data_IF_319166504516
#
_entry.id   IF_319166504516
#
_cell.length_a   1.000
_cell.length_b   1.000
_cell.length_c   1.000
_cell.angle_alpha   90.00
_cell.angle_beta   90.00
_cell.angle_gamma   90.00
#
_symmetry.space_group_name_H-M   'P 1'
#
loop_
_entity.id
_entity.type
_entity.pdbx_description
1 polymer ?
#
# COMPACT_ATOMS: atom_id res chain seq x y z
N UNK A 1 14.89 15.49 -30.31
CA UNK A 1 13.84 14.39 -30.21
C UNK A 1 12.67 15.00 -29.04
N UNK A 2 11.43 15.55 -28.93
CA UNK A 2 11.18 16.64 -28.58
C UNK A 2 9.91 15.48 -27.72
N UNK A 3 9.99 15.97 -26.33
CA UNK A 3 9.12 15.35 -25.29
C UNK A 3 7.98 15.76 -25.56
N UNK A 4 6.91 15.69 -26.19
CA UNK A 4 5.51 15.75 -26.17
C UNK A 4 4.99 15.63 -24.92
N UNK A 5 4.99 16.19 -24.13
CA UNK A 5 3.80 15.96 -22.64
C UNK A 5 2.57 16.22 -23.11
N UNK A 6 1.69 15.60 -23.24
CA UNK A 6 -0.10 15.55 -23.64
C UNK A 6 -0.64 15.79 -22.82
N UNK A 7 -0.92 17.12 -22.51
CA UNK A 7 -1.73 17.76 -21.62
C UNK A 7 -3.28 17.90 -21.44
N UNK A 8 -3.79 16.25 -21.08
CA UNK A 8 -4.93 16.33 -20.72
C UNK A 8 -5.95 16.99 -19.93
N UNK A 9 -6.63 18.22 -20.58
CA UNK A 9 -7.39 19.23 -19.87
C UNK A 9 -8.56 18.57 -19.35
N UNK A 10 -8.80 17.48 -18.56
CA UNK A 10 -9.97 17.68 -17.46
C UNK A 10 -10.65 18.66 -17.13
N UNK A 11 -11.05 19.69 -18.21
CA UNK A 11 -12.39 20.98 -17.78
C UNK A 11 -13.27 20.38 -18.08
N UNK A 12 -13.71 19.76 -16.68
CA UNK A 12 -15.10 20.05 -16.24
C UNK A 12 -15.39 19.71 -14.64
N UNK A 13 -15.07 20.33 -14.10
CA UNK A 13 -15.31 20.75 -12.40
C UNK A 13 -16.49 19.61 -11.76
N UNK A 14 -15.72 18.44 -11.30
CA UNK A 14 -16.54 17.51 -10.26
C UNK A 14 -16.38 18.57 -9.05
N UNK A 15 -16.98 18.26 -7.86
CA UNK A 15 -16.89 19.23 -6.57
C UNK A 15 -16.34 17.60 -5.79
N UNK A 16 -15.40 17.38 -6.16
CA UNK A 16 -14.98 16.10 -5.23
C UNK A 16 -13.84 16.80 -4.39
N UNK A 17 -14.39 16.58 -2.82
CA UNK A 17 -13.43 17.14 -1.41
C UNK A 17 -12.16 16.40 -1.51
N UNK A 18 -11.24 16.53 -1.32
CA UNK A 18 -10.35 15.99 -0.78
C UNK A 18 -9.88 14.59 -0.22
N UNK A 19 -10.48 13.70 -1.09
CA UNK A 19 -10.44 12.44 -0.20
C UNK A 19 -9.92 11.78 -1.21
N UNK A 20 -8.11 11.10 -1.52
CA UNK A 20 -7.83 9.62 -2.04
C UNK A 20 -7.97 9.60 -3.46
N UNK A 21 -7.90 11.27 -4.04
CA UNK A 21 -7.43 10.94 -5.69
C UNK A 21 -5.88 10.30 -6.05
N UNK A 22 -5.26 10.23 -5.29
CA UNK A 22 -4.11 9.50 -4.80
C UNK A 22 -4.16 7.59 -5.63
N UNK A 23 -5.19 7.06 -5.67
CA UNK A 23 -5.40 5.65 -5.61
C UNK A 23 -5.80 5.53 -7.08
N UNK A 24 -6.60 6.73 -8.27
CA UNK A 24 -6.81 6.59 -9.01
C UNK A 24 -5.73 6.69 -10.16
N UNK A 25 -4.56 7.03 -9.89
CA UNK A 25 -3.87 7.03 -11.20
C UNK A 25 -1.96 6.35 -10.11
N UNK A 26 -1.86 5.12 -10.34
CA UNK A 26 -0.91 4.64 -10.25
C UNK A 26 -0.41 3.96 -11.94
N UNK A 27 0.01 4.93 -12.14
CA UNK A 27 0.80 4.74 -13.62
C UNK A 27 0.12 4.66 -14.81
N UNK A 28 -0.14 5.36 -15.93
CA UNK A 28 -0.99 5.59 -17.38
C UNK A 28 -1.01 4.08 -18.16
N UNK A 29 -0.87 2.95 -17.39
CA UNK A 29 -1.05 1.92 -17.56
C UNK A 29 -1.98 0.72 -17.19
N UNK A 30 -2.39 0.78 -15.15
CA UNK A 30 -2.50 0.12 -14.84
C UNK A 30 -3.85 0.85 -13.87
N UNK A 31 -5.08 0.46 -13.65
CA UNK A 31 -6.35 1.25 -13.57
C UNK A 31 -6.69 0.00 -12.07
N UNK A 32 -6.19 0.79 -10.83
CA UNK A 32 -6.83 0.29 -9.47
C UNK A 32 -8.17 0.87 -9.27
N UNK A 33 -9.41 -0.01 -9.43
CA UNK A 33 -10.39 0.44 -8.67
C UNK A 33 -10.33 0.27 -7.30
N UNK A 34 -10.25 1.28 -6.21
CA UNK A 34 -10.45 1.69 -4.91
C UNK A 34 -11.88 1.07 -4.60
N UNK A 35 -12.04 0.28 -3.42
CA UNK A 35 -13.57 -0.04 -3.22
C UNK A 35 -14.25 0.82 -2.94
N UNK A 36 -13.63 2.17 -2.59
CA UNK A 36 -14.20 3.60 -2.13
C UNK A 36 -15.01 4.23 -3.37
N UNK A 37 -14.71 3.86 -4.69
CA UNK A 37 -15.13 4.35 -5.68
C UNK A 37 -16.68 3.68 -6.16
N UNK A 38 -16.81 2.37 -5.51
CA UNK A 38 -17.60 1.41 -5.53
C UNK A 38 -18.59 1.50 -4.85
N UNK A 39 -18.61 2.30 -3.95
CA UNK A 39 -19.46 2.39 -2.73
C UNK A 39 -20.85 3.59 -2.88
N UNK A 40 -20.32 4.44 -4.22
CA UNK A 40 -21.24 5.41 -4.51
C UNK A 40 -22.19 5.01 -5.68
N UNK A 41 -22.42 3.80 -5.48
CA UNK A 41 -22.83 3.12 -7.33
C UNK A 41 -23.92 2.20 -5.94
N UNK A 42 -25.25 2.68 -6.04
CA UNK A 42 -26.38 1.71 -5.46
C UNK A 42 -26.87 0.52 -6.19
N UNK A 43 -27.06 -0.86 -5.56
CA UNK A 43 -28.01 -1.89 -6.35
C UNK A 43 -27.24 -2.38 -7.33
N UNK A 44 -26.09 -2.54 -7.32
CA UNK A 44 -25.80 -3.76 -8.90
C UNK A 44 -24.83 -5.32 -8.31
N UNK A 45 -25.19 -6.04 -8.72
CA UNK A 45 -24.35 -7.19 -8.43
C UNK A 45 -22.34 -6.79 -8.88
N UNK A 46 -21.94 -6.18 -7.72
CA UNK A 46 -20.82 -5.47 -7.74
C UNK A 46 -19.82 -6.12 -8.59
N UNK A 47 -19.48 -7.43 -8.64
CA UNK A 47 -18.38 -7.63 -9.31
C UNK A 47 -18.66 -8.22 -10.64
N UNK A 48 -19.74 -8.34 -11.63
CA UNK A 48 -20.23 -8.77 -12.82
C UNK A 48 -19.75 -7.50 -13.61
N UNK A 49 -20.42 -6.50 -13.12
CA UNK A 49 -21.08 -5.22 -14.01
C UNK A 49 -19.37 -4.77 -13.97
N UNK A 50 -19.13 -4.17 -12.86
CA UNK A 50 -17.41 -3.92 -12.57
C UNK A 50 -16.17 -4.60 -13.48
N UNK A 51 -16.60 -5.84 -13.27
CA UNK A 51 -15.58 -6.76 -14.43
C UNK A 51 -15.69 -6.47 -15.81
N UNK A 52 -16.52 -6.94 -16.56
CA UNK A 52 -17.46 -5.98 -17.63
C UNK A 52 -16.72 -4.95 -17.97
N UNK A 53 -16.61 -3.89 -17.19
CA UNK A 53 -16.75 -2.28 -17.37
C UNK A 53 -15.04 -2.21 -17.26
N UNK A 54 -14.52 -2.74 -16.73
CA UNK A 54 -13.02 -2.59 -16.55
C UNK A 54 -12.20 -3.39 -17.46
N UNK A 55 -12.96 -4.65 -18.03
CA UNK A 55 -12.64 -5.93 -19.61
C UNK A 55 -13.14 -4.52 -20.67
N UNK A 56 -14.00 -3.68 -20.80
CA UNK A 56 -14.15 -2.83 -21.70
C UNK A 56 -13.43 -2.02 -21.65
N UNK A 57 -13.13 -1.35 -20.93
CA UNK A 57 -11.97 0.07 -20.63
C UNK A 57 -10.41 -0.10 -20.92
N UNK A 58 -10.27 -1.31 -21.11
CA UNK A 58 -9.26 -2.39 -21.52
C UNK A 58 -9.18 -2.47 -23.37
N UNK A 59 -9.84 -3.11 -23.56
CA UNK A 59 -10.25 -3.52 -24.91
C UNK A 59 -10.52 -2.01 -25.74
N UNK A 60 -11.45 -1.19 -25.21
CA UNK A 60 -10.80 0.37 -25.90
C UNK A 60 -9.43 0.73 -26.00
N UNK A 61 -8.40 0.09 -25.29
CA UNK A 61 -7.14 0.98 -25.37
C UNK A 61 -6.78 2.10 -24.29
N UNK A 62 -7.84 2.37 -23.26
CA UNK A 62 -7.68 3.53 -22.17
C UNK A 62 -7.47 3.17 -21.08
N UNK A 63 -6.74 1.65 -20.72
CA UNK A 63 -5.85 0.89 -19.67
C UNK A 63 -4.92 -0.07 -20.52
N UNK A 64 -3.93 -0.42 -19.94
CA UNK A 64 -3.58 -1.87 -20.43
C UNK A 64 -4.07 -2.95 -19.08
N UNK A 65 -3.72 -2.62 -18.25
CA UNK A 65 -4.48 -4.13 -17.65
C UNK A 65 -5.47 -3.02 -15.93
N UNK A 66 -6.08 -3.99 -14.88
CA UNK A 66 -6.83 -3.74 -14.13
C UNK A 66 -6.48 -4.01 -12.80
N UNK A 67 -6.41 -3.44 -11.71
CA UNK A 67 -6.32 -4.26 -10.44
C UNK A 67 -7.59 -3.46 -9.12
N UNK A 68 -7.48 -4.35 -8.29
CA UNK A 68 -8.44 -3.93 -7.26
C UNK A 68 -7.35 -3.15 -5.94
N UNK A 69 -8.08 -2.35 -5.25
CA UNK A 69 -7.55 -1.62 -4.09
C UNK A 69 -8.32 -1.42 -2.98
N UNK A 70 -7.80 -2.10 -2.05
CA UNK A 70 -8.67 -2.47 -0.31
C UNK A 70 -9.76 -3.30 -0.35
N UNK A 71 -9.71 -4.50 -0.97
CA UNK A 71 -11.03 -5.56 -1.61
C UNK A 71 -10.14 -6.50 -0.73
N UNK A 72 -11.32 -7.00 -0.04
CA UNK A 72 -10.98 -8.54 0.47
C UNK A 72 -10.96 -9.54 -0.18
N UNK A 73 -9.70 -11.15 0.05
CA UNK A 73 -9.23 -12.15 -0.67
C UNK A 73 -10.74 -12.74 -1.57
N UNK A 74 -11.80 -12.69 -0.64
CA UNK A 74 -13.13 -13.09 -1.00
C UNK A 74 -13.37 -12.41 -2.59
N UNK A 75 -13.82 -10.86 -2.47
CA UNK A 75 -14.05 -10.36 -3.37
C UNK A 75 -13.03 -10.61 -4.52
N UNK A 76 -11.63 -10.58 -4.58
CA UNK A 76 -10.88 -10.19 -5.60
C UNK A 76 -11.14 -12.16 -6.21
N UNK A 77 -11.50 -12.88 -5.33
CA UNK A 77 -11.34 -14.47 -6.14
C UNK A 77 -12.69 -14.22 -7.09
N UNK A 78 -14.13 -13.58 -6.09
CA UNK A 78 -15.34 -13.09 -7.22
C UNK A 78 -15.24 -12.44 -8.03
N UNK A 79 -14.07 -11.91 -8.42
CA UNK A 79 -13.55 -10.94 -9.22
C UNK A 79 -13.32 -11.71 -10.54
N UNK A 80 -12.20 -12.47 -10.45
CA UNK A 80 -11.51 -13.69 -11.44
C UNK A 80 -12.59 -14.52 -11.54
N UNK A 81 -13.32 -15.28 -10.27
CA UNK A 81 -14.42 -16.28 -10.56
C UNK A 81 -15.66 -15.74 -12.25
N UNK A 82 -15.64 -14.45 -11.60
CA UNK A 82 -16.50 -13.67 -12.72
C UNK A 82 -15.92 -13.86 -14.52
N UNK A 83 -14.31 -13.22 -14.36
CA UNK A 83 -14.08 -13.07 -15.36
C UNK A 83 -13.60 -14.27 -16.37
N UNK A 84 -13.65 -15.51 -15.51
CA UNK A 84 -13.23 -16.73 -16.09
C UNK A 84 -15.08 -17.40 -16.48
N UNK A 85 -15.85 -17.12 -16.18
CA UNK A 85 -16.73 -17.72 -16.24
C UNK A 85 -17.82 -17.15 -17.69
N UNK A 86 -17.20 -15.83 -17.60
CA UNK A 86 -17.81 -14.82 -18.98
C UNK A 86 -16.80 -14.32 -19.73
N UNK A 87 -15.66 -15.17 -19.53
CA UNK A 87 -14.51 -14.89 -20.89
C UNK A 87 -14.25 -13.37 -20.85
N UNK A 88 -13.90 -12.61 -19.73
CA UNK A 88 -13.35 -11.64 -19.20
C UNK A 88 -12.17 -11.40 -18.42
N UNK A 89 -11.48 -10.20 -18.87
CA UNK A 89 -9.97 -9.85 -18.17
C UNK A 89 -9.84 -9.49 -16.85
N UNK A 90 -8.99 -10.48 -15.98
CA UNK A 90 -8.92 -10.77 -14.54
C UNK A 90 -7.70 -9.52 -13.98
N UNK A 91 -8.73 -9.14 -12.47
CA UNK A 91 -7.12 -8.60 -12.26
C UNK A 91 -5.53 -8.95 -11.89
N UNK A 92 -4.90 -8.26 -12.04
CA UNK A 92 -3.78 -8.81 -12.13
C UNK A 92 -2.89 -8.21 -10.69
N UNK A 93 -3.79 -7.21 -10.12
CA UNK A 93 -2.72 -7.17 -8.78
C UNK A 93 -3.93 -6.32 -7.55
N UNK A 94 -3.31 -6.63 -6.46
CA UNK A 94 -4.37 -5.38 -5.51
C UNK A 94 -3.10 -5.00 -4.40
N UNK A 95 -3.87 -3.88 -4.36
CA UNK A 95 -2.68 -2.49 -3.84
C UNK A 95 -3.74 -2.51 -2.35
N UNK A 96 -2.35 -3.16 -1.42
CA UNK A 96 -3.00 -3.18 -0.10
C UNK A 96 -2.06 -2.33 0.60
N UNK A 97 -2.58 -1.88 2.23
CA UNK A 97 -1.92 -1.63 2.93
C UNK A 97 -0.48 -1.87 3.70
N UNK A 98 0.36 -1.89 4.05
CA UNK A 98 1.35 -2.70 4.22
C UNK A 98 2.70 -2.05 5.09
N UNK A 99 2.52 -2.00 6.13
CA UNK A 99 3.77 -1.53 6.97
C UNK A 99 4.17 -2.37 8.06
N UNK A 100 4.99 -1.98 9.06
CA UNK A 100 5.56 -3.10 10.18
C UNK A 100 4.06 -2.77 11.20
N UNK A 101 3.20 -1.56 11.13
CA UNK A 101 2.04 -2.30 11.77
C UNK A 101 0.67 -2.47 11.51
N UNK A 102 0.71 -2.71 9.99
CA UNK A 102 -0.26 -3.92 9.23
C UNK A 102 0.18 -4.34 8.49
N UNK A 103 0.00 -5.56 8.62
CA UNK A 103 1.10 -6.96 8.30
C UNK A 103 -0.10 -7.72 7.76
N UNK A 104 -1.33 -8.18 8.56
CA UNK A 104 -2.17 -9.46 8.14
C UNK A 104 -2.50 -10.10 6.43
N UNK A 105 -3.04 -8.61 6.08
CA UNK A 105 -3.84 -8.88 4.97
C UNK A 105 -2.15 -9.61 4.07
N UNK A 106 -0.84 -8.50 3.26
CA UNK A 106 -0.15 -8.68 2.80
C UNK A 106 0.28 -9.92 2.90
N UNK A 107 1.00 -10.34 4.25
CA UNK A 107 1.75 -11.59 4.84
C UNK A 107 0.86 -12.95 4.98
N UNK A 108 -0.23 -12.93 5.04
CA UNK A 108 -1.00 -14.11 5.03
C UNK A 108 -2.29 -14.17 3.81
N UNK A 109 -2.96 -13.31 3.34
CA UNK A 109 -3.99 -13.62 2.83
C UNK A 109 -3.27 -13.24 1.06
N UNK A 110 -2.92 -12.49 0.84
CA UNK A 110 -2.35 -12.58 -0.54
C UNK A 110 -1.42 -13.30 -0.97
N UNK A 111 -0.48 -13.82 -0.36
CA UNK A 111 0.59 -15.29 -0.50
C UNK A 111 0.04 -16.08 -1.49
N UNK A 112 -1.74 -16.54 -0.94
CA UNK A 112 -2.51 -17.99 -1.29
C UNK A 112 -3.10 -17.10 -2.36
N UNK A 113 -3.44 -15.90 -2.94
CA UNK A 113 -4.11 -15.29 -3.90
C UNK A 113 -3.15 -15.40 -4.90
N UNK A 114 -1.66 -15.18 -4.92
CA UNK A 114 -0.72 -14.85 -5.72
C UNK A 114 -0.48 -16.30 -6.19
N UNK A 115 -0.18 -17.53 -5.59
CA UNK A 115 -0.35 -18.67 -5.92
C UNK A 115 -2.02 -19.36 -6.28
N UNK A 116 -2.99 -18.87 -6.23
CA UNK A 116 -4.02 -19.74 -6.86
C UNK A 116 -4.53 -18.88 -7.99
N UNK A 117 -3.84 -17.54 -7.90
CA UNK A 117 -4.55 -17.05 -8.94
C UNK A 117 -3.74 -16.05 -10.01
N UNK A 118 -2.62 -15.89 -9.77
CA UNK A 118 -1.99 -15.12 -10.06
C UNK A 118 -1.50 -13.46 -9.62
N UNK A 119 -2.33 -13.03 -8.60
CA UNK A 119 -2.71 -11.98 -8.47
C UNK A 119 -1.44 -11.07 -7.53
N UNK A 120 -0.52 -10.04 -8.19
CA UNK A 120 0.74 -9.75 -7.55
C UNK A 120 0.03 -8.59 -6.73
N UNK A 121 1.23 -8.00 -5.66
CA UNK A 121 0.43 -7.37 -4.82
C UNK A 121 1.69 -5.82 -4.43
N UNK A 122 0.94 -4.70 -4.62
CA UNK A 122 1.71 -3.24 -4.95
C UNK A 122 1.44 -3.10 -3.33
N UNK A 123 2.34 -2.70 -2.63
CA UNK A 123 1.67 -2.11 -1.25
C UNK A 123 2.05 -0.78 -0.82
N UNK A 124 0.98 0.15 -0.46
CA UNK A 124 0.70 1.57 -0.06
C UNK A 124 0.94 1.62 1.36
N UNK A 125 1.23 2.83 1.80
CA UNK A 125 1.72 3.62 3.10
C UNK A 125 2.78 3.06 3.54
N UNK A 126 4.38 2.64 3.34
CA UNK A 126 5.09 1.91 4.12
C UNK A 126 5.45 2.23 5.02
N UNK A 127 5.51 3.84 5.35
CA UNK A 127 5.62 4.79 6.83
C UNK A 127 4.44 5.08 7.38
N UNK A 128 3.31 4.63 7.08
CA UNK A 128 2.03 4.60 7.68
C UNK A 128 1.66 6.59 8.08
N UNK A 129 1.93 6.74 6.52
CA UNK A 129 1.48 8.44 6.54
C UNK A 129 2.42 9.05 7.17
N UNK A 130 4.23 8.74 7.26
CA UNK A 130 4.94 9.21 8.48
C UNK A 130 4.88 8.85 9.53
N UNK A 131 4.19 8.20 9.95
CA UNK A 131 4.52 7.67 11.74
C UNK A 131 5.74 6.97 11.73
N UNK A 132 5.84 5.76 10.73
CA UNK A 132 6.98 4.79 10.95
C UNK A 132 8.57 5.95 11.09
N UNK A 133 8.40 7.02 10.31
CA UNK A 133 9.34 7.90 10.36
C UNK A 133 10.46 8.56 11.85
N UNK A 134 9.50 8.59 12.74
CA UNK A 134 9.58 8.66 14.24
C UNK A 134 9.27 10.40 14.73
N UNK A 135 9.09 11.22 14.12
CA UNK A 135 8.85 12.54 13.62
C UNK A 135 7.39 12.62 14.60
N UNK A 136 7.05 12.09 14.61
CA UNK A 136 6.06 12.02 15.85
C UNK A 136 6.26 12.03 17.39
N UNK A 137 7.33 11.44 17.95
CA UNK A 137 7.36 11.30 19.38
C UNK A 137 7.62 12.64 19.97
N UNK A 138 8.12 13.89 19.54
CA UNK A 138 7.61 15.06 20.21
C UNK A 138 6.12 15.99 20.10
N UNK A 139 5.29 15.38 19.52
CA UNK A 139 3.60 15.22 19.27
C UNK A 139 3.77 15.88 17.85
N UNK A 140 2.64 16.74 17.09
CA UNK A 140 2.80 16.82 16.01
C UNK A 140 3.49 18.20 15.30
N UNK A 141 4.63 17.67 14.61
CA UNK A 141 5.80 19.04 13.65
C UNK A 141 4.64 19.89 12.71
N UNK A 142 4.71 20.91 12.72
CA UNK A 142 3.93 22.06 11.61
C UNK A 142 4.64 21.20 10.17
N UNK A 143 3.72 21.61 9.15
CA UNK A 143 4.06 20.99 8.09
C UNK A 143 4.24 19.86 7.54
N UNK A 144 3.68 19.03 8.87
CA UNK A 144 3.55 17.51 8.89
C UNK A 144 2.22 16.84 8.24
N UNK A 145 2.29 16.02 7.53
CA UNK A 145 0.58 15.53 6.87
C UNK A 145 -0.52 15.77 8.11
N UNK A 146 -0.20 15.20 9.39
CA UNK A 146 -0.79 15.11 10.51
C UNK A 146 -1.47 16.92 10.97
N UNK A 147 -0.52 17.71 10.49
CA UNK A 147 -0.59 19.12 10.66
C UNK A 147 -1.77 20.04 9.76
N UNK A 148 -2.20 19.09 8.54
CA UNK A 148 -2.72 19.77 7.31
C UNK A 148 -4.56 19.84 7.56
N UNK A 149 -4.84 20.63 7.14
CA UNK A 149 -6.76 20.66 7.26
C UNK A 149 -7.03 19.12 6.38
N UNK A 150 -8.35 18.54 7.13
CA UNK A 150 -8.67 17.29 6.01
C UNK A 150 -7.69 15.82 7.00
N UNK A 151 -6.79 16.07 7.77
CA UNK A 151 -6.08 15.26 8.39
C UNK A 151 -6.32 15.14 10.01
N UNK A 152 -7.27 15.48 10.42
CA UNK A 152 -7.60 15.70 11.65
C UNK A 152 -7.95 13.27 12.37
N UNK A 153 -8.42 13.02 11.71
CA UNK A 153 -7.94 11.24 11.88
C UNK A 153 -6.50 11.30 11.53
N UNK A 154 -5.86 11.20 11.33
CA UNK A 154 -4.16 10.91 11.40
C UNK A 154 -3.79 11.52 12.46
N UNK A 155 -4.49 12.74 13.01
CA UNK A 155 -3.40 13.46 14.36
C UNK A 155 -4.45 12.95 15.32
N UNK A 156 -5.27 12.26 15.40
CA UNK A 156 -6.08 11.63 16.36
C UNK A 156 -5.63 9.91 16.54
N UNK A 157 -5.07 9.25 15.26
CA UNK A 157 -4.43 8.48 15.74
C UNK A 157 -3.11 8.68 15.57
N UNK A 158 -2.31 9.43 15.78
CA UNK A 158 -0.99 9.79 16.11
C UNK A 158 -0.95 9.52 17.57
N UNK A 159 -1.94 10.79 18.35
CA UNK A 159 -1.86 10.70 19.51
C UNK A 159 -2.95 9.92 20.17
N UNK A 160 -3.44 9.00 20.39
CA UNK A 160 -4.28 8.00 20.73
C UNK A 160 -2.98 7.09 21.45
N UNK A 161 -4.12 5.92 22.48
CA UNK A 161 -3.06 5.49 23.12
C UNK A 161 -2.52 4.17 22.56
N UNK A 162 -2.89 3.73 21.34
CA UNK A 162 -2.14 2.92 19.97
C UNK A 162 -1.20 3.66 19.54
N UNK A 163 -1.39 4.98 18.98
CA UNK A 163 -0.41 5.58 18.48
C UNK A 163 0.94 5.95 19.05
N UNK A 164 0.36 5.76 20.43
CA UNK A 164 1.99 6.29 21.29
C UNK A 164 2.70 5.07 21.64
N UNK A 165 1.57 3.91 21.83
CA UNK A 165 2.79 2.45 21.73
C UNK A 165 3.56 2.24 20.63
N UNK A 166 2.90 2.02 19.13
CA UNK A 166 3.51 2.98 18.66
C UNK A 166 4.68 3.16 18.27
N UNK A 167 4.62 4.64 18.61
CA UNK A 167 6.00 5.76 18.79
C UNK A 167 6.81 4.82 20.00
N UNK A 168 6.62 4.05 21.03
CA UNK A 168 7.79 3.80 21.78
C UNK A 168 8.51 2.46 21.10
N UNK A 169 7.18 1.85 20.26
CA UNK A 169 8.21 0.47 19.77
C UNK A 169 9.36 1.18 18.31
N UNK A 170 8.69 2.23 17.73
CA UNK A 170 10.20 2.99 17.13
C UNK A 170 11.13 3.61 17.50
N UNK A 171 10.74 3.87 18.24
CA UNK A 171 12.23 4.35 19.41
C UNK A 171 13.39 2.53 19.53
N UNK A 172 12.75 1.73 19.64
CA UNK A 172 13.00 0.45 19.77
C UNK A 172 14.15 0.09 18.39
N UNK A 173 12.95 0.13 17.48
CA UNK A 173 13.48 -0.46 15.97
C UNK A 173 14.57 1.23 15.92
N UNK A 174 14.62 2.24 16.07
CA UNK A 174 15.50 3.24 15.75
C UNK A 174 17.33 2.70 15.83
N UNK A 175 17.05 1.89 17.24
CA UNK A 175 18.11 1.06 17.39
C UNK A 175 18.86 0.34 16.58
N UNK A 176 18.21 -0.86 15.97
CA UNK A 176 18.55 -1.87 14.86
C UNK A 176 18.93 -0.30 13.65
N UNK A 177 18.13 0.36 13.25
CA UNK A 177 18.39 1.49 11.92
C UNK A 177 19.72 1.72 12.45
N UNK A 178 20.34 2.78 13.24
CA UNK A 178 21.47 3.13 13.82
C UNK A 178 22.39 2.07 13.61
N UNK A 179 22.41 0.72 14.45
CA UNK A 179 23.18 -0.16 14.02
C UNK A 179 23.37 -1.07 12.61
N UNK A 180 22.54 -0.85 12.18
CA UNK A 180 22.70 -0.97 10.12
C UNK A 180 23.32 0.26 9.50
N UNK A 181 23.15 1.08 10.36
CA UNK A 181 23.68 2.29 9.21
C UNK A 181 22.61 3.04 8.96
N UNK A 182 21.43 2.98 9.08
CA UNK A 182 20.43 3.94 8.04
C UNK A 182 19.39 4.53 8.64
N UNK A 183 18.72 5.17 7.74
CA UNK A 183 17.19 5.75 8.82
C UNK A 183 16.29 4.83 9.14
N UNK A 184 15.42 5.72 10.00
CA UNK A 184 14.19 4.45 10.29
C UNK A 184 13.17 4.01 8.89
N UNK A 185 13.41 5.30 8.38
CA UNK A 185 12.04 5.13 7.16
C UNK A 185 12.41 4.12 5.74
N UNK A 186 14.29 4.39 5.75
CA UNK A 186 14.53 3.35 4.83
C UNK A 186 14.73 1.91 5.41
N UNK A 187 14.95 1.53 6.84
CA UNK A 187 14.67 0.43 7.39
C UNK A 187 12.99 -0.28 7.27
N UNK A 188 12.46 0.47 6.97
CA UNK A 188 10.75 0.14 7.30
C UNK A 188 10.10 -0.22 5.65
N UNK A 189 10.99 0.73 4.96
CA UNK A 189 10.83 0.46 3.65
C UNK A 189 11.56 -1.13 2.62
N UNK A 190 12.65 -0.99 3.41
CA UNK A 190 13.40 -2.26 3.19
C UNK A 190 12.75 -3.50 3.59
N UNK A 191 12.02 -3.79 4.59
CA UNK A 191 11.12 -4.32 5.45
C UNK A 191 10.34 -5.00 4.53
N UNK A 192 9.56 -3.61 4.38
CA UNK A 192 8.91 -4.37 3.50
C UNK A 192 8.72 -4.87 2.09
N UNK A 193 9.73 -3.95 1.05
CA UNK A 193 10.63 -5.03 0.08
C UNK A 193 11.06 -6.51 0.15
N UNK A 194 11.26 -7.05 1.65
CA UNK A 194 11.95 -8.25 1.61
C UNK A 194 11.22 -9.91 1.64
N UNK A 195 9.89 -9.40 1.24
CA UNK A 195 8.55 -9.83 1.37
C UNK A 195 8.70 -10.09 -0.42
N UNK A 196 9.00 -11.12 -0.81
CA UNK A 196 8.99 -11.71 -2.15
C UNK A 196 7.80 -11.48 -2.69
N UNK A 197 6.48 -11.73 -2.24
CA UNK A 197 5.38 -11.85 -2.63
C UNK A 197 4.91 -10.17 -2.60
N UNK A 198 5.47 -9.09 -2.35
CA UNK A 198 5.44 -7.37 -2.51
C UNK A 198 6.07 -7.44 -4.16
N UNK A 199 5.22 -7.21 -4.76
CA UNK A 199 6.33 -7.07 -6.08
C UNK A 199 6.75 -5.68 -6.21
N UNK A 200 6.16 -4.47 -5.56
CA UNK A 200 6.48 -2.99 -5.73
C UNK A 200 5.73 -2.01 -4.65
N UNK A 201 6.49 -1.41 -3.37
CA UNK A 201 6.29 -0.47 -2.57
C UNK A 201 6.26 1.15 -3.09
N UNK A 202 4.69 1.55 -3.26
CA UNK A 202 4.51 2.85 -3.37
C UNK A 202 5.09 3.80 -2.55
N UNK A 203 6.08 4.53 -2.49
CA UNK A 203 6.59 5.81 -1.79
C UNK A 203 5.59 6.87 -1.95
N UNK A 204 5.56 7.69 -0.60
CA UNK A 204 4.94 8.54 -0.59
C UNK A 204 6.16 9.77 -0.03
N UNK A 205 6.14 11.27 -0.69
CA UNK A 205 6.87 12.02 -0.13
C UNK A 205 6.45 13.75 -0.48
N UNK A 206 7.04 14.36 0.45
CA UNK A 206 6.72 15.93 -0.25
C UNK A 206 7.85 16.88 -0.03
N UNK A 207 8.80 15.79 -0.22
CA UNK A 207 9.94 16.86 -0.66
C UNK A 207 11.05 15.57 -1.88
N UNK A 208 11.78 16.15 -2.33
CA UNK A 208 13.00 15.95 -2.95
C UNK A 208 13.80 14.96 -1.95
N UNK A 209 14.20 15.34 -1.02
CA UNK A 209 14.91 14.24 0.26
C UNK A 209 13.99 13.08 1.05
N UNK A 210 13.29 13.07 1.25
CA UNK A 210 12.41 12.29 1.82
C UNK A 210 12.37 11.21 0.68
N UNK A 211 12.22 11.48 -0.76
CA UNK A 211 12.01 10.78 -1.71
C UNK A 211 13.82 9.93 -1.77
N UNK A 212 14.42 10.62 -1.80
CA UNK A 212 16.30 10.24 -2.07
C UNK A 212 16.32 9.53 -1.22
N UNK A 213 16.10 9.64 0.34
CA UNK A 213 16.41 9.16 1.69
C UNK A 213 15.10 7.64 1.28
N UNK A 214 14.43 7.81 0.84
CA UNK A 214 13.58 6.53 0.83
C UNK A 214 13.59 5.49 -0.30
N UNK A 215 14.67 5.61 -1.59
CA UNK A 215 14.76 5.41 -2.36
C UNK A 215 16.79 4.52 -1.86
N UNK A 216 17.01 5.54 -0.91
CA UNK A 216 18.22 4.61 -0.29
C UNK A 216 17.41 3.18 0.60
N UNK A 217 16.24 3.04 0.80
CA UNK A 217 15.95 1.76 1.53
C UNK A 217 16.34 0.48 0.72
N UNK A 218 16.47 0.54 -1.06
CA UNK A 218 17.65 -0.65 -1.31
C UNK A 218 18.80 -0.99 -1.16
N UNK A 219 19.53 -0.03 -0.32
CA UNK A 219 20.88 -0.74 0.14
C UNK A 219 20.77 -0.67 1.53
N UNK A 220 19.50 -0.99 2.12
CA UNK A 220 19.67 -2.01 3.32
C UNK A 220 18.69 -3.16 3.51
N UNK A 221 18.33 -3.34 2.24
CA UNK A 221 17.43 -4.87 1.90
C UNK A 221 18.76 -6.18 1.80
N UNK A 222 19.99 -5.97 1.77
CA UNK A 222 20.95 -7.12 1.72
C UNK A 222 21.34 -7.48 3.30
N UNK A 223 21.33 -6.49 4.13
CA UNK A 223 21.70 -6.40 5.63
C UNK A 223 20.63 -6.89 6.25
N UNK A 224 19.24 -6.88 6.05
CA UNK A 224 18.21 -8.11 6.79
C UNK A 224 18.27 -9.31 6.99
N UNK A 225 19.60 -9.45 7.16
CA UNK A 225 18.97 -10.82 8.41
C UNK A 225 18.07 -11.50 9.06
N UNK A 226 17.92 -13.26 8.76
CA UNK A 226 17.10 -13.50 10.14
C UNK A 226 16.86 -13.21 11.36
N UNK A 227 18.13 -12.77 11.38
CA UNK A 227 18.46 -12.73 12.96
C UNK A 227 17.19 -10.92 13.54
N UNK A 228 18.29 -9.88 12.23
CA UNK A 228 17.26 -8.89 12.18
C UNK A 228 15.71 -8.73 12.31
N UNK A 229 15.09 -9.68 11.16
CA UNK A 229 14.05 -10.03 10.80
C UNK A 229 13.13 -10.11 12.51
N UNK A 230 13.68 -11.28 12.95
CA UNK A 230 13.38 -11.75 14.16
C UNK A 230 13.66 -10.85 15.57
N UNK A 231 14.46 -10.08 15.70
CA UNK A 231 14.21 -9.08 16.50
C UNK A 231 13.46 -7.57 16.15
N UNK A 232 13.38 -7.37 14.78
CA UNK A 232 12.10 -6.75 14.55
C UNK A 232 11.03 -7.49 15.13
N UNK A 233 10.02 -8.46 14.46
CA UNK A 233 9.26 -9.18 14.70
C UNK A 233 8.73 -9.23 16.06
N UNK A 234 10.12 -9.87 17.47
CA UNK A 234 9.54 -9.86 18.68
C UNK A 234 9.41 -8.15 19.28
N UNK A 235 10.00 -6.59 18.79
CA UNK A 235 9.63 -5.81 19.03
C UNK A 235 8.04 -5.22 18.80
N UNK A 236 7.43 -6.08 17.64
CA UNK A 236 6.48 -5.18 16.80
C UNK A 236 5.63 -6.26 17.56
N UNK A 237 5.93 -7.14 18.02
CA UNK A 237 5.15 -8.22 18.65
C UNK A 237 3.70 -8.91 17.87
N UNK A 238 3.72 -8.78 16.68
CA UNK A 238 2.34 -8.84 16.08
C UNK A 238 2.56 -9.16 14.40
N UNK A 239 3.64 -10.26 14.23
CA UNK A 239 4.06 -11.21 13.86
C UNK A 239 2.45 -12.09 13.34
N UNK A 240 1.77 -11.92 12.27
CA UNK A 240 0.41 -12.66 11.56
C UNK A 240 0.85 -14.24 11.61
N UNK A 241 -0.24 -14.78 12.34
CA UNK A 241 -0.07 -16.51 11.88
C UNK A 241 -0.19 -16.64 10.61
N UNK A 242 0.71 -17.91 10.28
CA UNK A 242 0.13 -18.47 8.84
C UNK A 242 0.26 -19.37 9.24
N UNK A 243 -0.94 -20.46 8.28
CA UNK A 243 -1.22 -21.84 8.20
C UNK A 243 -0.16 -22.97 8.01
N UNK A 244 1.21 -22.28 7.35
CA UNK A 244 2.55 -23.21 7.35
C UNK A 244 3.01 -23.65 9.07
N UNK A 245 2.55 -22.53 9.74
CA UNK A 245 3.38 -22.76 11.23
C UNK A 245 2.79 -24.48 11.95
N UNK A 246 1.76 -24.52 11.65
CA UNK A 246 0.51 -25.76 12.11
C UNK A 246 1.60 -27.29 11.77
N UNK A 247 2.72 -27.39 10.72
CA UNK A 247 3.20 -28.17 9.95
C UNK A 247 4.95 -28.54 10.94
N UNK A 248 5.18 -27.74 11.48
CA UNK A 248 6.32 -28.00 12.06
C UNK A 248 6.33 -28.21 13.68
#
# INVERSE_FOLDING_TARGET
MNYTACKMSLQHSFPLGVVDLASCMVSSFLLCLTKALLSFLPFVTLSTETVRAMTHVINQGMAMYWGTSRWSSMEIMEAYSVARQFNLIPPICEQAEYHMFQREKVEVQLPELFHKIGVGAMTWSPLACGIVSGKYDGGIPPYSRASLKGYQWLKDKILSEEGRRQQAKLKELQAIAERLGCTLPQLAIAWCLRNEGVSSVLLGASNTDQLMENIGAIQVLPKLSSSIIHEIDNILGNKPYSKKDYRS
#
